data_IF_807206542170
#
_entry.id   IF_807206542170
#
_cell.length_a   1.000
_cell.length_b   1.000
_cell.length_c   1.000
_cell.angle_alpha   90.00
_cell.angle_beta   90.00
_cell.angle_gamma   90.00
#
_symmetry.space_group_name_H-M   'P 1'
#
loop_
_entity.id
_entity.type
_entity.pdbx_description
1 polymer ?
#
# COMPACT_ATOMS: atom_id res chain seq x y z
N UNK A 1 10.29 53.42 14.91
CA UNK A 1 10.74 52.27 14.47
C UNK A 1 9.95 50.61 14.66
N UNK A 2 9.42 50.48 13.37
CA UNK A 2 8.43 49.54 12.85
C UNK A 2 9.35 47.73 13.02
N UNK A 3 8.54 47.26 14.21
CA UNK A 3 9.69 46.03 14.28
C UNK A 3 8.40 45.20 13.65
N UNK A 4 9.44 44.73 12.34
CA UNK A 4 9.06 43.47 11.79
C UNK A 4 8.87 42.33 12.22
N UNK A 5 7.87 41.27 12.35
CA UNK A 5 7.92 39.85 13.23
C UNK A 5 7.72 39.09 11.72
N UNK A 6 8.91 38.68 11.85
CA UNK A 6 9.05 37.63 10.81
C UNK A 6 8.36 36.39 11.33
N UNK A 7 7.29 35.86 10.41
CA UNK A 7 6.50 34.55 10.57
C UNK A 7 7.57 33.37 10.90
N UNK A 8 7.60 33.03 12.29
CA UNK A 8 7.99 31.27 12.16
C UNK A 8 7.74 30.59 11.15
N UNK A 9 8.10 29.95 10.12
CA UNK A 9 7.94 28.91 9.76
C UNK A 9 7.35 27.08 10.75
N UNK A 10 6.80 27.01 9.99
CA UNK A 10 5.63 25.77 10.65
C UNK A 10 6.87 24.66 11.20
N UNK A 11 7.45 24.97 12.63
CA UNK A 11 8.44 23.77 12.90
C UNK A 11 7.86 22.64 12.94
N UNK A 12 8.58 21.35 11.91
CA UNK A 12 7.81 20.10 12.02
C UNK A 12 7.69 19.69 13.26
N UNK A 13 6.87 19.72 14.12
CA UNK A 13 6.92 19.08 15.36
C UNK A 13 7.31 17.29 15.80
N UNK A 14 7.66 17.09 16.86
CA UNK A 14 8.26 16.14 17.17
C UNK A 14 7.50 14.65 16.78
N UNK A 15 6.48 14.94 16.59
CA UNK A 15 5.25 13.71 16.03
C UNK A 15 5.68 13.65 14.63
N UNK A 16 5.80 14.76 13.52
CA UNK A 16 5.91 14.58 11.81
C UNK A 16 7.14 13.93 11.63
N UNK A 17 7.85 14.09 12.61
CA UNK A 17 9.75 13.54 12.83
C UNK A 17 9.97 12.36 13.14
N UNK A 18 8.84 11.84 14.29
CA UNK A 18 8.27 10.26 14.78
C UNK A 18 7.94 9.01 13.83
N UNK A 19 6.39 9.66 12.78
CA UNK A 19 6.01 9.83 11.80
C UNK A 19 7.07 8.76 10.56
N UNK A 20 7.93 9.98 10.10
CA UNK A 20 8.72 10.24 8.94
C UNK A 20 10.02 8.66 9.60
N UNK A 21 10.12 8.77 10.85
CA UNK A 21 11.24 7.66 11.67
C UNK A 21 10.80 6.38 11.07
N UNK A 22 9.29 6.22 11.46
CA UNK A 22 8.82 4.88 11.37
C UNK A 22 8.77 4.42 10.15
N UNK A 23 8.45 5.41 9.33
CA UNK A 23 7.82 5.65 8.01
C UNK A 23 9.64 4.80 6.85
N UNK A 24 10.66 5.58 7.65
CA UNK A 24 12.54 5.00 6.90
C UNK A 24 12.52 3.77 7.83
N UNK A 25 11.73 3.69 8.67
CA UNK A 25 12.69 2.36 9.48
C UNK A 25 11.62 1.07 8.30
N UNK A 26 10.87 1.20 8.40
CA UNK A 26 9.51 0.33 7.60
C UNK A 26 10.06 -0.04 6.32
N UNK A 27 10.48 1.25 5.45
CA UNK A 27 11.16 0.73 4.16
C UNK A 27 12.74 0.54 4.14
N UNK A 28 13.52 0.23 5.56
CA UNK A 28 14.77 0.34 5.59
C UNK A 28 14.64 -1.27 6.11
N UNK A 29 13.65 -1.61 7.16
CA UNK A 29 13.54 -3.25 7.23
C UNK A 29 12.94 -4.21 6.04
N UNK A 30 12.34 -3.38 5.26
CA UNK A 30 11.65 -3.89 3.92
C UNK A 30 12.84 -4.50 3.29
N UNK A 31 13.74 -3.17 3.05
CA UNK A 31 14.90 -3.30 2.05
C UNK A 31 15.95 -4.51 2.73
N UNK A 32 16.07 -4.51 4.04
CA UNK A 32 16.80 -5.27 4.87
C UNK A 32 16.82 -6.94 4.11
N UNK A 33 14.96 -7.16 4.67
CA UNK A 33 14.50 -8.21 4.16
C UNK A 33 14.91 -8.91 3.36
N UNK A 34 14.50 -8.21 2.38
CA UNK A 34 14.76 -8.08 0.86
C UNK A 34 16.78 -8.70 0.24
N UNK A 35 17.15 -7.70 1.34
CA UNK A 35 18.85 -8.68 0.80
C UNK A 35 18.94 -9.75 1.64
N UNK A 36 18.69 -9.57 2.87
CA UNK A 36 18.77 -10.80 3.17
C UNK A 36 18.29 -12.09 2.86
N UNK A 37 16.93 -12.02 2.15
CA UNK A 37 16.04 -13.39 1.05
C UNK A 37 17.43 -13.26 0.14
N UNK A 38 18.02 -12.25 -0.70
CA UNK A 38 18.75 -12.52 -1.54
C UNK A 38 20.09 -13.21 -1.27
N UNK A 39 20.61 -13.45 0.21
CA UNK A 39 21.79 -14.00 0.57
C UNK A 39 21.52 -15.09 0.37
N UNK A 40 20.01 -16.01 0.83
CA UNK A 40 19.91 -17.15 0.95
C UNK A 40 19.31 -17.68 -0.40
N UNK A 41 19.72 -17.10 -1.17
CA UNK A 41 18.99 -17.57 -2.87
C UNK A 41 19.74 -17.44 -4.09
N UNK A 42 21.24 -17.26 -3.68
CA UNK A 42 22.10 -17.08 -4.73
C UNK A 42 22.24 -18.66 -5.58
N UNK A 43 21.83 -20.26 -4.54
CA UNK A 43 22.05 -21.32 -5.16
C UNK A 43 20.99 -21.81 -5.60
N UNK A 44 19.79 -21.30 -5.68
CA UNK A 44 18.64 -21.67 -6.34
C UNK A 44 18.24 -21.95 -7.55
N UNK A 45 18.89 -21.43 -8.43
CA UNK A 45 18.51 -21.70 -10.17
C UNK A 45 17.55 -22.88 -10.53
N UNK A 46 18.19 -24.03 -10.32
CA UNK A 46 17.61 -25.08 -10.76
C UNK A 46 16.39 -25.56 -10.11
N UNK A 47 16.10 -25.18 -9.00
CA UNK A 47 14.75 -25.03 -8.17
C UNK A 47 13.68 -24.29 -9.13
N UNK A 48 14.30 -23.02 -9.07
CA UNK A 48 13.95 -22.38 -10.00
C UNK A 48 12.66 -22.36 -11.24
N UNK A 49 13.85 -23.16 -12.45
CA UNK A 49 13.58 -23.90 -12.92
C UNK A 49 12.59 -25.22 -13.30
N UNK A 50 12.86 -25.94 -11.92
CA UNK A 50 11.56 -27.10 -12.16
C UNK A 50 10.41 -26.74 -11.34
N UNK A 51 10.82 -25.36 -10.60
CA UNK A 51 9.08 -25.13 -9.87
C UNK A 51 8.64 -24.36 -11.42
N UNK A 52 9.61 -23.72 -12.19
CA UNK A 52 8.68 -23.00 -13.42
C UNK A 52 7.92 -24.07 -14.33
N UNK A 53 8.69 -25.34 -14.60
CA UNK A 53 8.06 -26.48 -15.36
C UNK A 53 6.17 -27.27 -14.40
N UNK A 54 6.67 -27.29 -13.15
CA UNK A 54 5.60 -27.61 -12.30
C UNK A 54 4.32 -26.39 -12.53
N UNK A 55 4.92 -25.26 -12.57
CA UNK A 55 3.65 -23.81 -13.00
C UNK A 55 2.93 -24.27 -14.45
N UNK A 56 4.27 -24.40 -15.22
CA UNK A 56 3.82 -24.43 -16.95
C UNK A 56 2.87 -25.32 -16.60
N UNK A 57 3.07 -26.70 -16.34
CA UNK A 57 2.08 -27.83 -16.45
C UNK A 57 0.71 -27.63 -15.81
N UNK A 58 1.12 -26.90 -15.08
CA UNK A 58 -0.55 -26.46 -13.37
C UNK A 58 -1.28 -25.63 -14.54
N UNK A 59 -0.78 -24.71 -15.37
CA UNK A 59 -1.58 -24.17 -15.87
C UNK A 59 -2.26 -24.80 -17.14
N UNK A 60 -1.13 -25.41 -17.78
CA UNK A 60 -2.03 -26.62 -18.82
C UNK A 60 -2.90 -27.34 -18.16
N UNK A 61 -2.50 -27.94 -16.99
CA UNK A 61 -3.80 -28.87 -16.54
C UNK A 61 -5.37 -27.69 -15.82
N UNK A 62 -5.31 -26.37 -15.48
CA UNK A 62 -6.14 -25.85 -15.46
C UNK A 62 -6.82 -25.35 -17.30
N UNK A 63 -6.33 -25.58 -17.88
CA UNK A 63 -6.66 -25.20 -19.20
C UNK A 63 -6.85 -23.36 -19.41
N UNK A 64 -5.72 -22.88 -18.61
CA UNK A 64 -5.43 -21.64 -19.02
C UNK A 64 -4.72 -21.01 -20.61
N UNK A 65 -5.12 -19.94 -20.77
CA UNK A 65 -4.69 -19.47 -22.18
C UNK A 65 -3.30 -19.58 -22.15
N UNK A 66 -2.62 -20.28 -23.51
CA UNK A 66 -1.18 -19.53 -23.76
C UNK A 66 -0.90 -18.35 -23.28
N UNK A 67 0.47 -18.07 -23.07
CA UNK A 67 1.23 -16.68 -22.56
C UNK A 67 1.39 -16.29 -24.38
N UNK A 68 1.90 -17.44 -25.32
CA UNK A 68 2.26 -17.19 -26.30
C UNK A 68 1.24 -16.52 -27.17
N UNK A 69 0.22 -16.26 -26.79
CA UNK A 69 -1.12 -15.48 -28.01
C UNK A 69 -1.30 -14.41 -27.26
N UNK A 70 -0.70 -14.19 -26.05
CA UNK A 70 -0.54 -12.76 -25.40
C UNK A 70 1.10 -12.30 -26.45
N UNK A 71 1.69 -12.74 -26.10
CA UNK A 71 2.93 -12.85 -26.72
C UNK A 71 3.02 -12.78 -28.19
N UNK A 72 2.30 -13.46 -28.77
CA UNK A 72 1.87 -12.93 -30.36
C UNK A 72 1.18 -11.82 -30.98
N UNK A 73 0.87 -11.20 -29.91
CA UNK A 73 -0.36 -9.84 -30.33
C UNK A 73 1.21 -8.58 -30.09
N UNK A 74 1.58 -9.05 -28.97
CA UNK A 74 2.64 -7.25 -29.00
C UNK A 74 3.88 -8.23 -30.19
N UNK A 75 4.46 -8.99 -30.57
CA UNK A 75 4.82 -9.09 -31.69
C UNK A 75 4.58 -8.43 -33.01
N UNK A 76 3.65 -7.99 -32.86
CA UNK A 76 2.97 -7.55 -34.34
C UNK A 76 3.56 -6.30 -34.99
N UNK A 77 4.28 -5.77 -33.96
CA UNK A 77 5.20 -4.24 -34.72
C UNK A 77 6.05 -3.70 -33.00
N UNK A 78 7.26 -3.44 -33.46
CA UNK A 78 8.19 -3.66 -32.84
C UNK A 78 8.08 -2.21 -31.94
N UNK A 79 7.26 -1.19 -32.41
CA UNK A 79 6.91 -0.22 -31.62
C UNK A 79 5.81 -0.86 -30.30
N UNK A 80 5.01 -1.98 -30.13
CA UNK A 80 4.13 -2.33 -29.16
C UNK A 80 5.15 -2.84 -28.47
N UNK A 81 6.32 -3.95 -28.53
CA UNK A 81 6.87 -4.70 -27.60
C UNK A 81 7.61 -3.90 -27.24
N UNK A 82 8.38 -2.56 -27.81
CA UNK A 82 8.97 -1.97 -26.82
C UNK A 82 8.16 -0.54 -25.99
N UNK A 83 7.40 -0.34 -26.44
CA UNK A 83 6.49 0.23 -25.56
C UNK A 83 5.52 -0.19 -24.29
N UNK A 84 5.64 -1.72 -24.71
CA UNK A 84 5.22 -2.81 -23.19
C UNK A 84 6.84 -3.09 -22.69
N UNK A 85 7.90 -2.91 -23.08
CA UNK A 85 8.84 -3.27 -22.37
C UNK A 85 9.57 -2.07 -21.37
N UNK A 86 8.92 -0.83 -21.72
CA UNK A 86 9.34 0.53 -21.58
C UNK A 86 7.99 0.52 -20.37
N UNK A 87 7.02 0.24 -20.14
CA UNK A 87 5.81 0.28 -19.48
C UNK A 87 6.00 -0.74 -18.97
N UNK A 88 6.37 -1.91 -18.86
CA UNK A 88 6.71 -2.90 -18.02
C UNK A 88 8.51 -2.23 -16.53
N UNK A 89 9.51 -1.29 -17.39
CA UNK A 89 10.31 -0.80 -16.92
C UNK A 89 10.06 0.56 -15.63
N UNK A 90 9.25 0.85 -16.53
CA UNK A 90 9.14 2.07 -15.70
C UNK A 90 7.63 2.41 -15.28
N UNK A 91 6.67 2.13 -15.67
CA UNK A 91 5.29 2.84 -14.75
C UNK A 91 5.04 2.55 -13.45
N UNK A 92 5.41 1.05 -12.96
CA UNK A 92 4.95 0.22 -11.73
C UNK A 92 5.31 1.62 -10.16
N UNK A 93 6.61 1.87 -10.27
CA UNK A 93 7.23 2.52 -9.35
C UNK A 93 6.55 4.05 -9.25
N UNK A 94 6.59 4.88 -10.34
CA UNK A 94 6.13 6.20 -10.54
C UNK A 94 4.25 6.36 -10.36
N UNK A 95 3.62 5.15 -10.47
CA UNK A 95 2.09 5.36 -10.86
C UNK A 95 1.73 4.98 -9.12
N UNK A 96 2.59 4.11 -8.65
CA UNK A 96 2.18 4.35 -7.16
C UNK A 96 2.26 4.88 -6.46
N UNK A 97 3.69 5.62 -6.79
CA UNK A 97 4.51 7.13 -5.68
C UNK A 97 3.14 7.92 -6.04
N UNK A 98 2.81 8.51 -7.35
CA UNK A 98 1.89 9.59 -7.80
C UNK A 98 0.39 9.29 -6.88
N UNK A 99 0.06 7.70 -7.12
CA UNK A 99 -1.57 7.27 -6.28
C UNK A 99 -1.27 7.65 -4.49
N UNK A 100 -0.01 6.52 -3.98
CA UNK A 100 -0.02 7.01 -2.68
C UNK A 100 -0.09 8.60 -2.21
N UNK A 101 0.95 9.72 -2.91
CA UNK A 101 0.71 11.24 -3.03
C UNK A 101 -0.15 11.66 -3.02
N UNK A 102 -1.13 11.22 -3.91
CA UNK A 102 -2.57 11.63 -3.94
C UNK A 102 -3.24 11.74 -2.62
N UNK A 103 -3.72 9.73 -2.78
CA UNK A 103 -3.92 9.60 -1.60
C UNK A 103 -3.88 10.20 -0.35
N UNK A 104 -2.72 9.90 -0.07
CA UNK A 104 -2.50 11.38 1.32
C UNK A 104 -2.43 12.54 1.29
N UNK A 105 -2.54 13.69 0.02
CA UNK A 105 -3.13 14.92 0.38
C UNK A 105 -4.42 14.71 0.60
N UNK A 106 -5.08 14.06 -0.30
CA UNK A 106 -6.85 14.26 -0.49
C UNK A 106 -7.55 13.33 0.04
N UNK A 107 -7.13 11.88 0.69
CA UNK A 107 -7.87 11.03 1.45
C UNK A 107 -7.02 10.30 2.17
N UNK A 108 -6.64 10.75 3.17
CA UNK A 108 -5.95 10.48 4.50
C UNK A 108 -6.16 9.38 4.93
N UNK A 109 -8.01 8.87 5.04
CA UNK A 109 -7.68 7.29 5.67
C UNK A 109 -7.87 6.17 4.76
N UNK A 110 -8.16 6.78 3.17
CA UNK A 110 -7.87 5.48 2.64
C UNK A 110 -5.98 5.45 1.88
N UNK A 111 -5.09 6.23 2.13
CA UNK A 111 -3.89 6.57 2.45
C UNK A 111 -3.49 5.52 3.20
N UNK A 112 -4.15 5.41 4.72
CA UNK A 112 -3.06 4.44 5.55
C UNK A 112 -3.92 3.31 5.55
N UNK A 113 -4.69 2.99 4.82
CA UNK A 113 -5.39 1.96 4.89
C UNK A 113 -4.59 1.02 3.56
N UNK A 114 -4.37 2.04 1.89
CA UNK A 114 -3.99 1.53 0.99
C UNK A 114 -2.55 0.86 1.58
N UNK A 115 -2.02 2.12 2.15
CA UNK A 115 -0.64 1.67 2.71
C UNK A 115 -0.31 0.21 3.11
N UNK A 116 -0.97 -0.17 4.27
CA UNK A 116 -1.16 -1.05 5.06
C UNK A 116 -1.56 -2.73 4.17
N UNK A 117 -2.45 -2.55 3.54
CA UNK A 117 -2.81 -3.55 2.06
C UNK A 117 -1.76 -3.66 1.72
N UNK A 118 -0.80 -2.66 0.78
CA UNK A 118 0.00 -2.95 -0.04
C UNK A 118 1.83 -3.55 0.88
N UNK A 119 1.83 -3.09 2.20
CA UNK A 119 2.77 -3.79 3.00
C UNK A 119 2.80 -5.02 3.45
N UNK A 120 1.28 -5.83 3.67
CA UNK A 120 0.97 -6.87 3.42
C UNK A 120 0.99 -7.98 3.13
N UNK A 121 0.45 -6.90 1.36
CA UNK A 121 0.74 -7.83 0.11
C UNK A 121 2.11 -7.89 -0.22
N UNK A 122 2.92 -6.99 0.02
CA UNK A 122 5.08 -7.16 -0.72
C UNK A 122 5.11 -7.79 0.19
N UNK A 123 4.74 -8.09 1.60
CA UNK A 123 5.74 -8.81 2.75
C UNK A 123 5.08 -10.45 2.50
N UNK A 124 3.89 -10.79 2.12
CA UNK A 124 3.64 -11.71 1.95
C UNK A 124 4.36 -12.79 0.19
N UNK A 125 4.01 -11.10 -0.23
CA UNK A 125 4.67 -11.78 -1.96
C UNK A 125 6.24 -11.94 -1.72
N UNK A 126 7.26 -11.15 -0.62
CA UNK A 126 8.50 -11.35 -0.30
C UNK A 126 8.76 -12.92 0.08
N UNK A 127 8.02 -13.22 1.49
CA UNK A 127 7.78 -14.63 2.00
C UNK A 127 7.68 -15.93 0.67
N UNK A 128 6.56 -15.40 0.11
CA UNK A 128 6.36 -16.45 -1.07
C UNK A 128 7.62 -16.81 -2.15
N UNK A 129 8.38 -15.44 -2.64
CA UNK A 129 9.12 -15.36 -3.56
C UNK A 129 10.12 -16.30 -2.98
N UNK A 130 10.34 -16.23 -1.84
CA UNK A 130 12.42 -16.70 -0.98
C UNK A 130 11.73 -18.45 -0.68
N UNK A 131 9.73 -18.69 -0.28
CA UNK A 131 9.52 -20.12 -0.36
C UNK A 131 9.63 -20.87 -1.46
N UNK A 132 9.46 -20.30 -2.54
CA UNK A 132 8.92 -20.73 -4.22
C UNK A 132 9.74 -19.89 -5.16
N UNK A 133 10.97 -20.06 -5.27
CA UNK A 133 11.53 -19.16 -6.24
C UNK A 133 11.38 -19.89 -7.56
N UNK A 134 11.11 -19.16 -8.65
CA UNK A 134 10.01 -19.25 -10.06
C UNK A 134 10.56 -18.22 -11.26
N UNK A 135 11.71 -19.76 -12.59
CA UNK A 135 11.86 -18.93 -13.13
C UNK A 135 10.38 -18.18 -14.38
N UNK A 136 10.94 -16.79 -15.11
CA UNK A 136 9.59 -16.62 -15.70
C UNK A 136 10.11 -17.27 -17.11
N UNK A 137 8.80 -17.23 -17.49
CA UNK A 137 8.42 -17.64 -19.02
C UNK A 137 9.47 -17.67 -19.94
N UNK A 138 9.72 -16.56 -20.17
CA UNK A 138 10.65 -16.12 -21.38
C UNK A 138 12.54 -17.08 -20.48
N UNK A 139 12.68 -17.38 -20.04
CA UNK A 139 13.54 -18.56 -19.77
C UNK A 139 13.56 -19.90 -19.81
N UNK A 140 12.19 -19.96 -19.79
CA UNK A 140 11.82 -21.60 -20.05
C UNK A 140 11.79 -21.94 -21.46
N UNK A 141 12.46 -23.23 -22.08
CA UNK A 141 12.56 -23.18 -23.46
C UNK A 141 11.22 -24.12 -23.41
N UNK A 142 10.56 -24.87 -22.60
CA UNK A 142 9.36 -25.55 -23.21
C UNK A 142 8.47 -24.27 -23.49
N UNK A 143 8.49 -23.22 -22.60
CA UNK A 143 7.73 -22.10 -23.21
C UNK A 143 7.44 -21.51 -24.91
N UNK A 144 8.88 -21.93 -25.47
CA UNK A 144 8.86 -21.12 -26.27
C UNK A 144 8.60 -19.90 -26.85
N UNK A 145 9.31 -19.44 -25.70
CA UNK A 145 8.40 -17.85 -25.49
C UNK A 145 9.75 -17.05 -25.96
N UNK A 146 9.90 -15.36 -26.88
CA UNK A 146 11.18 -14.59 -26.38
C UNK A 146 11.26 -13.73 -25.57
N UNK A 147 12.47 -13.22 -24.91
CA UNK A 147 12.83 -12.50 -24.30
C UNK A 147 12.82 -11.63 -24.86
N UNK A 148 11.45 -10.61 -24.52
CA UNK A 148 11.08 -8.93 -25.46
C UNK A 148 12.27 -8.43 -24.93
N UNK A 149 12.45 -8.48 -23.37
CA UNK A 149 13.21 -6.86 -23.27
C UNK A 149 14.55 -7.26 -23.50
N UNK A 150 15.41 -8.56 -23.74
CA UNK A 150 16.79 -8.56 -24.12
C UNK A 150 16.51 -8.60 -26.18
N UNK A 151 15.47 -8.66 -26.51
CA UNK A 151 15.28 -8.84 -28.04
C UNK A 151 15.15 -7.60 -28.35
N UNK A 152 14.58 -7.00 -27.42
CA UNK A 152 13.76 -5.47 -28.25
C UNK A 152 13.83 -4.40 -27.89
N UNK A 153 14.37 -4.44 -26.25
CA UNK A 153 14.73 -3.44 -25.49
C UNK A 153 13.36 -2.70 -24.67
N UNK A 154 13.58 -1.96 -23.83
CA UNK A 154 14.41 -1.65 -22.60
C UNK A 154 14.52 -3.20 -21.65
N UNK A 155 15.73 -3.81 -21.53
CA UNK A 155 15.74 -4.39 -20.48
C UNK A 155 16.19 -3.79 -19.30
N UNK A 156 15.11 -4.40 -18.12
CA UNK A 156 15.60 -4.20 -16.13
C UNK A 156 16.66 -5.39 -15.72
N UNK A 157 17.25 -6.23 -16.52
CA UNK A 157 17.90 -7.24 -16.22
C UNK A 157 19.33 -6.99 -17.00
N UNK A 158 20.51 -7.17 -16.16
CA UNK A 158 21.69 -6.99 -16.50
C UNK A 158 21.89 -8.57 -17.11
N UNK A 159 23.10 -8.38 -17.81
CA UNK A 159 23.25 -9.75 -19.00
C UNK A 159 24.04 -10.69 -17.67
N UNK A 160 24.42 -10.26 -16.47
CA UNK A 160 25.29 -11.12 -15.80
C UNK A 160 24.27 -11.59 -14.55
N UNK A 161 24.24 -12.46 -13.84
CA UNK A 161 23.56 -12.69 -12.40
C UNK A 161 24.29 -12.38 -11.45
N UNK A 162 25.27 -12.27 -11.75
CA UNK A 162 26.22 -11.66 -10.13
C UNK A 162 26.44 -9.84 -9.43
N UNK A 163 25.63 -8.79 -10.36
CA UNK A 163 25.59 -7.19 -10.39
C UNK A 163 24.24 -6.99 -9.88
N UNK A 164 24.15 -6.19 -9.02
CA UNK A 164 23.25 -5.76 -8.15
C UNK A 164 22.15 -4.46 -9.31
N UNK A 165 21.42 -5.39 -9.75
CA UNK A 165 20.33 -4.73 -10.08
C UNK A 165 18.94 -4.79 -9.38
N UNK A 166 18.21 -4.00 -9.14
CA UNK A 166 17.07 -3.78 -8.51
C UNK A 166 15.86 -4.82 -8.58
N UNK A 167 16.41 -5.51 -9.46
CA UNK A 167 15.02 -6.51 -10.19
C UNK A 167 15.79 -7.80 -10.15
N UNK A 168 15.11 -9.00 -9.06
CA UNK A 168 15.54 -10.16 -9.39
C UNK A 168 15.16 -11.36 -10.52
N UNK A 169 15.96 -11.68 -11.79
CA UNK A 169 15.36 -11.92 -12.97
C UNK A 169 14.51 -13.51 -12.53
N UNK A 170 14.69 -13.80 -11.21
CA UNK A 170 14.25 -15.63 -10.96
C UNK A 170 12.88 -15.40 -9.58
N UNK A 171 12.01 -14.21 -9.62
CA UNK A 171 10.76 -13.47 -9.43
C UNK A 171 9.77 -13.45 -9.60
N UNK A 172 9.43 -14.81 -10.60
CA UNK A 172 7.91 -14.52 -11.25
C UNK A 172 6.94 -14.54 -10.15
N UNK A 173 6.68 -15.10 -8.91
CA UNK A 173 5.86 -15.23 -8.37
C UNK A 173 5.94 -14.82 -7.08
N UNK A 174 4.73 -14.16 -6.23
CA UNK A 174 4.21 -13.61 -7.16
C UNK A 174 4.23 -12.23 -7.93
N UNK A 175 3.22 -11.99 -9.01
CA UNK A 175 3.02 -10.79 -9.66
C UNK A 175 3.17 -9.35 -8.92
N UNK A 176 3.79 -8.57 -8.69
CA UNK A 176 4.04 -7.30 -7.70
C UNK A 176 3.51 -6.38 -8.79
N UNK A 177 3.78 -6.33 -9.99
CA UNK A 177 3.25 -5.85 -10.83
C UNK A 177 1.92 -5.44 -10.84
N UNK A 178 0.99 -6.54 -11.33
CA UNK A 178 0.02 -6.68 -11.13
C UNK A 178 -0.49 -6.52 -9.53
N UNK A 179 -0.38 -6.94 -8.93
CA UNK A 179 -1.12 -6.57 -7.36
C UNK A 179 -1.02 -5.15 -6.89
N UNK A 180 -0.01 -5.16 -7.24
CA UNK A 180 -0.22 -3.11 -6.70
C UNK A 180 -1.16 -2.29 -8.22
N UNK A 181 -0.89 -2.79 -8.71
CA UNK A 181 -1.91 -2.22 -10.05
C UNK A 181 -3.00 -2.27 -9.85
N UNK A 182 -3.23 -3.24 -9.30
CA UNK A 182 -4.93 -4.24 -9.32
C UNK A 182 -5.43 -3.24 -7.48
N UNK A 183 -4.60 -3.00 -6.29
CA UNK A 183 -4.80 -2.03 -5.51
C UNK A 183 -4.66 -1.00 -5.69
N UNK A 184 -4.24 -0.46 -6.86
CA UNK A 184 -4.25 0.94 -7.34
C UNK A 184 -5.52 1.33 -7.56
N UNK A 185 -6.21 0.37 -8.80
CA UNK A 185 -7.42 0.24 -9.27
C UNK A 185 -8.65 0.70 -8.05
N UNK A 186 -8.29 -0.46 -7.09
CA UNK A 186 -9.60 -0.62 -6.15
C UNK A 186 -9.26 0.25 -5.34
N UNK A 187 -7.96 1.16 -4.98
CA UNK A 187 -8.22 2.24 -3.88
C UNK A 187 -8.41 3.42 -4.37
N UNK A 188 -8.45 3.59 -5.65
CA UNK A 188 -9.23 4.66 -6.06
C UNK A 188 -10.91 4.27 -6.62
N UNK A 189 -11.46 3.22 -6.86
CA UNK A 189 -12.54 2.78 -7.13
C UNK A 189 -13.18 3.40 -5.46
N UNK A 190 -12.51 2.68 -4.27
CA UNK A 190 -13.12 2.68 -2.92
C UNK A 190 -12.82 4.60 -2.16
N UNK A 191 -12.16 5.24 -3.13
CA UNK A 191 -11.69 6.79 -3.02
C UNK A 191 -12.43 7.85 -3.34
N UNK A 192 -13.31 7.17 -4.39
CA UNK A 192 -14.24 8.15 -5.30
C UNK A 192 -15.37 7.88 -6.11
N UNK A 193 -16.32 8.86 -6.04
CA UNK A 193 -17.64 7.78 -6.48
C UNK A 193 -18.22 8.32 -7.48
N UNK A 194 -17.12 8.54 -9.11
CA UNK A 194 -17.55 9.21 -10.09
C UNK A 194 -17.94 7.91 -10.68
N UNK A 195 -19.15 7.78 -11.66
CA UNK A 195 -19.19 6.65 -12.48
C UNK A 195 -18.04 6.01 -13.12
N UNK A 196 -17.05 6.92 -13.47
CA UNK A 196 -15.82 6.22 -14.23
C UNK A 196 -15.00 5.72 -13.66
N UNK A 197 -15.17 5.50 -11.80
CA UNK A 197 -13.95 5.14 -11.17
C UNK A 197 -13.50 4.08 -11.69
N UNK A 198 -14.55 2.72 -12.04
CA UNK A 198 -14.54 1.75 -12.79
C UNK A 198 -13.13 1.52 -14.16
N UNK A 199 -12.99 2.91 -14.52
CA UNK A 199 -11.94 2.53 -15.55
C UNK A 199 -10.68 2.16 -15.44
N UNK A 200 -10.63 2.81 -13.88
CA UNK A 200 -9.28 2.47 -13.56
C UNK A 200 -8.75 1.06 -13.05
N UNK A 201 -9.51 0.20 -13.63
CA UNK A 201 -9.39 -1.74 -13.72
C UNK A 201 -8.78 -2.14 -15.04
N UNK A 202 -8.96 -0.31 -16.44
CA UNK A 202 -7.84 -0.66 -17.03
C UNK A 202 -6.38 -0.57 -16.76
N UNK A 203 -5.85 -0.04 -15.91
CA UNK A 203 -4.84 -0.46 -15.28
C UNK A 203 -3.99 -1.92 -14.61
N UNK A 204 -5.12 -2.55 -14.32
CA UNK A 204 -4.27 -3.87 -13.89
C UNK A 204 -4.50 -4.75 -15.10
N UNK A 205 -5.55 -4.50 -16.29
CA UNK A 205 -5.61 -5.29 -17.22
C UNK A 205 -4.17 -5.17 -18.30
N UNK A 206 -4.13 -3.97 -18.32
CA UNK A 206 -2.91 -3.38 -19.27
C UNK A 206 -1.51 -3.75 -18.48
N UNK A 207 -1.74 -4.07 -16.83
CA UNK A 207 -0.16 -4.27 -16.61
C UNK A 207 -0.44 -5.78 -16.88
N UNK A 208 -1.62 -6.90 -16.73
CA UNK A 208 -1.53 -8.07 -17.33
C UNK A 208 -1.20 -8.35 -18.24
N UNK A 209 -1.63 -7.69 -19.66
CA UNK A 209 -1.47 -8.15 -20.77
C UNK A 209 0.17 -7.98 -21.08
N UNK A 210 1.37 -6.65 -20.36
CA UNK A 210 2.19 -6.71 -20.46
C UNK A 210 2.94 -7.68 -20.00
N UNK A 211 2.95 -7.79 -18.87
CA UNK A 211 3.34 -8.91 -17.80
C UNK A 211 3.68 -10.22 -18.50
N UNK A 212 2.59 -10.52 -19.01
CA UNK A 212 2.18 -11.98 -19.89
C UNK A 212 2.94 -11.65 -21.15
N UNK A 213 2.52 -10.70 -22.15
CA UNK A 213 2.86 -10.92 -23.06
C UNK A 213 4.30 -10.50 -23.59
N UNK A 214 4.98 -9.68 -22.19
CA UNK A 214 6.70 -9.82 -22.49
C UNK A 214 7.23 -11.05 -22.06
N UNK A 215 6.49 -12.34 -21.43
CA UNK A 215 7.06 -13.21 -20.83
C UNK A 215 7.80 -13.13 -19.36
N UNK A 216 7.52 -12.47 -19.07
CA UNK A 216 7.88 -11.79 -17.88
C UNK A 216 6.78 -12.94 -16.00
N UNK A 217 6.00 -13.23 -16.54
CA UNK A 217 4.91 -13.67 -15.42
C UNK A 217 3.98 -14.75 -16.46
N UNK A 218 3.49 -16.00 -15.44
CA UNK A 218 2.49 -16.65 -15.88
C UNK A 218 1.19 -16.06 -15.62
N UNK A 219 0.22 -16.52 -16.10
CA UNK A 219 -1.14 -16.50 -15.20
C UNK A 219 -1.21 -16.28 -13.81
N UNK A 220 -0.87 -17.46 -13.53
CA UNK A 220 -0.97 -18.57 -12.07
C UNK A 220 0.08 -17.32 -11.22
N UNK A 221 0.59 -16.80 -11.71
CA UNK A 221 1.64 -15.31 -11.10
C UNK A 221 0.31 -14.17 -10.46
N UNK A 222 -0.52 -13.98 -11.20
CA UNK A 222 -1.30 -13.17 -11.13
C UNK A 222 -2.78 -13.39 -10.40
N UNK A 223 -3.05 -14.55 -10.68
CA UNK A 223 -3.82 -15.04 -9.60
C UNK A 223 -3.62 -15.10 -8.04
N UNK A 224 -1.96 -16.08 -8.07
CA UNK A 224 -1.64 -16.10 -6.67
C UNK A 224 -1.83 -14.61 -6.00
N UNK A 225 -1.17 -13.41 -6.95
CA UNK A 225 -1.09 -12.00 -6.68
C UNK A 225 -2.38 -11.55 -6.11
N UNK A 226 -3.54 -11.73 -6.94
CA UNK A 226 -4.71 -11.17 -6.70
C UNK A 226 -5.46 -12.12 -5.20
N UNK A 227 -4.90 -13.32 -5.10
CA UNK A 227 -5.37 -13.76 -3.98
C UNK A 227 -4.77 -13.73 -2.66
N UNK A 228 -3.61 -12.79 -2.41
CA UNK A 228 -2.70 -12.71 -1.33
C UNK A 228 -3.26 -11.06 -1.64
N UNK A 229 -3.48 -10.43 -2.18
CA UNK A 229 -4.20 -9.10 -2.12
C UNK A 229 -5.42 -8.90 -1.35
N UNK A 230 -6.55 -10.02 -1.81
CA UNK A 230 -7.62 -10.51 -1.51
C UNK A 230 -7.81 -10.36 0.08
N UNK A 231 -7.04 -11.53 0.28
CA UNK A 231 -6.54 -11.86 1.52
C UNK A 231 -6.06 -10.64 2.75
N UNK A 232 -5.22 -9.87 2.17
CA UNK A 232 -4.54 -8.86 2.65
C UNK A 232 -5.98 -7.95 2.81
N UNK A 233 -7.11 -7.27 1.71
CA UNK A 233 -8.32 -6.54 2.43
C UNK A 233 -8.48 -7.34 3.15
N UNK A 234 -9.12 -8.40 3.17
CA UNK A 234 -9.73 -9.10 4.23
C UNK A 234 -9.27 -8.50 6.01
N UNK A 235 -8.13 -8.82 5.69
CA UNK A 235 -7.43 -8.40 7.22
C UNK A 235 -7.21 -6.93 7.52
N UNK A 236 -7.06 -6.37 6.74
CA UNK A 236 -6.82 -5.04 7.00
C UNK A 236 -8.45 -3.80 6.65
N UNK A 237 -9.32 -3.72 7.44
CA UNK A 237 -10.23 -3.37 7.73
C UNK A 237 -9.92 -1.74 6.98
N UNK A 238 -11.44 -1.62 5.82
CA UNK A 238 -11.41 -0.36 5.43
C UNK A 238 -12.47 0.56 6.26
N UNK A 239 -11.50 2.10 6.06
CA UNK A 239 -11.81 3.10 6.57
C UNK A 239 -13.40 3.29 6.28
N UNK A 240 -13.98 3.94 7.65
CA UNK A 240 -16.03 4.01 7.62
C UNK A 240 -15.45 5.45 7.14
N UNK A 241 -17.04 6.12 6.27
CA UNK A 241 -17.08 7.28 6.23
C UNK A 241 -17.39 8.10 7.20
N UNK A 242 -17.51 7.50 8.15
CA UNK A 242 -17.47 8.37 9.78
C UNK A 242 -15.77 8.81 10.98
N UNK A 243 -15.37 8.25 9.90
CA UNK A 243 -14.04 7.69 11.37
C UNK A 243 -13.29 9.36 11.37
N UNK A 244 -13.65 9.78 12.70
CA UNK A 244 -12.75 11.12 12.82
C UNK A 244 -11.39 10.67 12.15
N UNK A 245 -10.85 12.20 11.63
CA UNK A 245 -9.49 11.93 11.16
C UNK A 245 -9.08 12.53 12.55
N UNK A 246 -7.77 11.14 12.86
CA UNK A 246 -7.28 11.01 14.26
C UNK A 246 -6.27 12.47 14.58
N UNK A 247 -6.55 12.95 13.46
CA UNK A 247 -6.20 14.59 13.64
C UNK A 247 -6.93 15.93 13.94
N UNK A 248 -7.83 15.35 13.67
CA UNK A 248 -8.27 16.39 13.81
C UNK A 248 -9.61 16.68 14.89
N UNK A 249 -9.62 15.43 16.00
CA UNK A 249 -10.29 15.19 16.69
C UNK A 249 -9.48 15.99 18.43
N UNK A 250 -8.53 16.19 17.98
CA UNK A 250 -7.88 16.93 19.41
C UNK A 250 -7.12 18.49 19.35
N UNK A 251 -8.62 19.30 18.79
CA UNK A 251 -8.05 20.50 19.45
C UNK A 251 -7.55 20.77 20.66
N UNK A 252 -6.98 22.02 20.79
CA UNK A 252 -6.55 22.23 22.60
C UNK A 252 -7.51 23.18 22.82
N UNK A 253 -8.66 22.84 23.77
CA UNK A 253 -9.96 23.00 24.30
C UNK A 253 -10.74 21.97 25.22
N UNK A 254 -9.71 21.89 26.47
CA UNK A 254 -10.28 21.17 27.30
C UNK A 254 -9.67 21.66 28.45
N UNK A 255 -9.34 22.46 28.83
CA UNK A 255 -8.02 22.69 29.92
C UNK A 255 -8.16 24.56 30.34
N UNK A 256 -9.42 25.02 30.24
CA UNK A 256 -9.46 26.40 30.76
C UNK A 256 -11.34 26.46 31.37
N UNK A 257 -11.62 26.12 32.66
CA UNK A 257 -12.60 26.38 33.16
C UNK A 257 -12.37 27.40 34.28
N UNK A 258 -12.94 28.26 34.87
CA UNK A 258 -12.60 29.17 35.75
C UNK A 258 -13.31 28.11 37.04
N UNK A 259 -12.30 28.15 37.78
CA UNK A 259 -12.74 27.50 39.41
C UNK A 259 -13.93 28.45 39.26
N UNK A 260 -14.77 27.72 40.12
CA UNK A 260 -16.00 28.18 40.86
C UNK A 260 -15.63 28.69 42.70
N UNK A 261 -15.50 30.03 42.66
CA UNK A 261 -15.37 30.77 44.22
C UNK A 261 -16.26 30.62 45.00
N UNK A 262 -15.74 29.29 45.99
CA UNK A 262 -16.67 28.90 46.73
C UNK A 262 -17.26 30.29 48.00
N UNK A 263 -18.28 30.81 47.78
CA UNK A 263 -18.79 31.15 48.45
C UNK A 263 -19.50 30.84 49.75
N UNK A 264 -19.05 30.59 51.22
CA UNK A 264 -19.42 30.00 52.14
C UNK A 264 -20.55 30.46 52.88
N UNK A 265 -21.69 29.39 52.49
CA UNK A 265 -22.93 30.54 52.89
C UNK A 265 -22.71 30.39 54.49
N UNK A 266 -22.78 31.06 55.64
CA UNK A 266 -23.24 31.51 56.54
C UNK A 266 -24.33 30.82 57.21
N UNK A 267 -24.09 30.24 58.20
CA UNK A 267 -25.27 28.79 58.54
C UNK A 267 -26.04 30.31 59.83
N UNK A 268 -26.74 30.59 60.07
CA UNK A 268 -27.39 31.51 60.73
C UNK A 268 -27.77 30.59 62.05
N UNK A 269 -27.77 30.89 63.09
CA UNK A 269 -28.43 29.95 64.28
C UNK A 269 -29.41 30.59 64.84
N UNK A 270 -30.56 29.76 65.55
CA UNK A 270 -32.04 30.18 65.21
C UNK A 270 -31.37 30.71 66.84
N UNK A 271 -32.22 32.20 67.23
CA UNK A 271 -32.26 32.28 68.66
C UNK A 271 -33.82 31.83 69.44
N UNK A 272 -33.95 31.64 70.69
CA UNK A 272 -35.13 31.28 71.11
C UNK A 272 -35.52 32.70 71.48
N UNK A 273 -36.93 32.92 71.43
CA UNK A 273 -37.97 33.63 71.74
C UNK A 273 -38.27 33.13 73.29
N UNK A 274 -38.06 34.19 74.02
CA UNK A 274 -39.04 34.57 75.43
C UNK A 274 -39.99 35.05 75.01
N UNK A 275 -41.25 34.65 75.97
CA UNK A 275 -42.63 34.61 75.63
C UNK A 275 -42.96 35.46 77.21
N UNK A 276 -42.55 36.77 77.43
CA UNK A 276 -43.83 36.75 78.36
C UNK A 276 -44.66 37.73 78.55
N UNK A 277 -45.89 36.87 79.14
CA UNK A 277 -46.39 37.42 79.79
C UNK A 277 -47.27 38.96 79.48
N UNK A 278 -48.65 39.28 78.95
CA UNK A 278 -49.67 39.88 78.89
C UNK A 278 -50.94 39.38 79.39
N UNK A 279 -51.03 40.47 80.80
CA UNK A 279 -52.48 40.10 81.15
C UNK A 279 -53.49 41.09 81.01
N UNK A 280 -55.07 40.81 80.63
CA UNK A 280 -55.57 41.76 79.80
C UNK A 280 -57.19 41.46 80.23
N UNK A 281 -57.51 41.54 81.27
CA UNK A 281 -58.93 41.02 81.55
C UNK A 281 -60.12 41.63 80.85
N UNK A 282 -61.48 41.32 80.25
CA UNK A 282 -62.56 41.02 80.32
C UNK A 282 -63.72 40.82 80.93
N UNK A 283 -63.95 40.80 81.83
CA UNK A 283 -65.27 40.93 82.56
C UNK A 283 -65.19 41.88 83.95
#
# INVERSE_FOLDING_TARGET
>A
MSSHTTPAGPAAGPRAARRLIRELLLVVGFFAVYKAGRLLSTDRTDEAFRNAARTWDAERFLHLPGEGAVQRLLLHGDALVTTANTYYAVVHFPATALFLIWLYVRRPAHYLWTRRVLAGLTGAALVLHLAFPLAPPRLLDAAGLIDTAQVYGPTVYKAAPAEDTLANQFAAMPSLHFGWALMLALGVIAATSSRWRFLWLLHPLLTLLVIVGTANHYWLDAVVAALLLWAALLLVPKPRTSDPDPDRGRGPDARTGPEPDQDVPVRSLPRPRSADSAVGARR
#
